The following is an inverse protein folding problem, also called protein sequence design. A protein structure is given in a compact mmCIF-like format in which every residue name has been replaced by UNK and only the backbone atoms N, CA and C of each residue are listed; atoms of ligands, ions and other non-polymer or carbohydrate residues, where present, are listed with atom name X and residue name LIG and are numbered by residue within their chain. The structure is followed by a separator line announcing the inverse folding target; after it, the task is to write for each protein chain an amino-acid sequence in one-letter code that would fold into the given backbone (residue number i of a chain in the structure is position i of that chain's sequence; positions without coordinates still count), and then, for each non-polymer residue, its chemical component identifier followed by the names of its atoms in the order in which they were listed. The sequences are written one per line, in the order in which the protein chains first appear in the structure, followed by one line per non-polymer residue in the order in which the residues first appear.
data_IF_816577509201
#
_entry.id   IF_816577509201
#
_cell.length_a   1.000
_cell.length_b   1.000
_cell.length_c   1.000
_cell.angle_alpha   90.00
_cell.angle_beta   90.00
_cell.angle_gamma   90.00
#
_symmetry.space_group_name_H-M   'P 1'
#
loop_
_entity.id
_entity.type
_entity.pdbx_description
1 polymer ?
#
# COMPACT_ATOMS: atom_id res chain seq x y z
N UNK A 1 -17.86 12.17 -11.06
CA UNK A 1 -18.09 11.68 -9.75
C UNK A 1 -16.67 10.75 -9.23
N UNK A 2 -17.15 9.14 -9.94
CA UNK A 2 -16.24 8.29 -9.08
C UNK A 2 -14.83 8.53 -9.87
N UNK A 3 -15.02 8.56 -11.10
CA UNK A 3 -13.15 9.43 -11.34
C UNK A 3 -12.40 10.29 -10.91
N UNK A 4 -13.02 10.97 -10.15
CA UNK A 4 -12.54 12.34 -9.15
C UNK A 4 -11.92 11.32 -8.13
N UNK A 5 -12.98 10.42 -7.06
CA UNK A 5 -12.26 10.20 -5.80
C UNK A 5 -11.67 8.98 -6.23
N UNK A 6 -11.32 8.10 -7.31
CA UNK A 6 -10.63 7.38 -7.71
C UNK A 6 -9.27 7.67 -7.93
N UNK A 7 -8.69 9.28 -8.74
CA UNK A 7 -8.13 9.79 -8.71
C UNK A 7 -7.40 10.65 -7.11
N UNK A 8 -8.05 11.27 -6.47
CA UNK A 8 -7.39 11.73 -5.51
C UNK A 8 -6.92 10.55 -3.91
N UNK A 9 -7.53 8.99 -4.33
CA UNK A 9 -6.91 8.38 -3.28
C UNK A 9 -6.04 7.47 -3.98
N UNK A 10 -6.19 7.66 -5.40
CA UNK A 10 -4.66 7.22 -5.94
C UNK A 10 -3.64 8.09 -6.14
N UNK A 11 -3.92 9.76 -5.63
CA UNK A 11 -2.23 10.70 -5.69
C UNK A 11 -1.94 10.75 -4.09
N UNK A 12 -2.94 10.31 -3.16
CA UNK A 12 -2.62 10.24 -1.49
C UNK A 12 -1.92 8.92 -1.32
N UNK A 13 -2.38 7.64 -2.02
CA UNK A 13 -1.42 6.84 -2.03
C UNK A 13 0.44 6.78 -2.66
N UNK A 14 -0.27 7.15 -4.12
CA UNK A 14 1.04 7.50 -4.83
C UNK A 14 2.11 8.80 -4.02
N UNK A 15 1.98 9.82 -3.16
CA UNK A 15 2.49 10.60 -2.49
C UNK A 15 2.91 9.47 -0.84
N UNK A 16 1.95 8.45 -0.33
CA UNK A 16 2.71 8.09 0.35
C UNK A 16 4.04 7.22 0.28
N UNK A 17 3.39 6.40 -1.27
CA UNK A 17 4.93 5.61 -1.38
C UNK A 17 6.27 6.71 -1.94
N UNK A 18 5.74 7.56 -2.33
CA UNK A 18 7.15 8.41 -2.97
C UNK A 18 7.90 9.70 -1.83
N UNK A 19 7.18 9.90 -0.43
CA UNK A 19 7.61 10.75 0.47
C UNK A 19 8.76 9.73 1.04
N UNK A 20 9.49 8.80 1.05
CA UNK A 20 10.65 8.12 1.36
C UNK A 20 11.91 8.02 0.59
N UNK A 21 12.95 8.77 0.61
CA UNK A 21 14.10 9.04 -0.03
C UNK A 21 14.69 7.27 0.29
N UNK A 22 15.46 7.03 -0.94
CA UNK A 22 16.01 5.62 -0.71
C UNK A 22 16.90 5.65 0.03
N UNK A 23 16.89 4.32 1.22
CA UNK A 23 18.23 4.39 2.24
C UNK A 23 19.57 4.69 1.38
N UNK A 24 20.38 5.23 2.40
CA UNK A 24 21.75 5.23 1.63
C UNK A 24 22.29 4.11 1.95
N UNK A 25 21.99 3.00 2.31
CA UNK A 25 22.39 1.76 2.16
C UNK A 25 21.73 0.46 0.91
N UNK A 26 21.54 1.04 -0.14
CA UNK A 26 21.44 1.10 -1.37
C UNK A 26 20.72 -0.14 -2.07
N UNK A 27 20.42 -1.13 -0.44
CA UNK A 27 19.74 -2.20 -0.87
C UNK A 27 18.09 -2.68 -0.27
N UNK A 28 17.70 -1.66 0.57
CA UNK A 28 16.81 -1.40 1.15
C UNK A 28 15.69 -0.35 1.00
N UNK A 29 14.58 -0.44 0.30
CA UNK A 29 13.42 0.92 0.54
C UNK A 29 13.60 1.06 2.08
N UNK A 30 13.22 2.49 2.53
CA UNK A 30 13.14 2.33 4.06
C UNK A 30 11.14 1.56 4.13
N UNK A 31 11.90 0.76 5.06
CA UNK A 31 9.85 0.37 5.49
C UNK A 31 8.86 1.71 5.33
N UNK A 32 8.02 1.66 4.42
CA UNK A 32 6.68 2.37 4.15
C UNK A 32 5.92 2.63 5.39
N UNK A 33 5.37 3.49 6.02
CA UNK A 33 4.61 2.98 7.17
C UNK A 33 3.20 2.57 6.74
N UNK A 34 3.10 1.81 7.84
CA UNK A 34 1.45 1.29 7.53
C UNK A 34 -0.11 2.47 7.51
N UNK A 35 -0.78 2.29 6.44
CA UNK A 35 -1.84 2.60 6.03
C UNK A 35 -2.60 2.17 7.12
N UNK A 36 -3.72 2.81 8.59
CA UNK A 36 -4.59 2.60 8.65
C UNK A 36 -5.43 2.91 7.94
N UNK A 37 -6.58 2.17 7.25
CA UNK A 37 -8.33 2.41 6.87
C UNK A 37 -8.90 2.88 7.83
N UNK A 38 -10.46 3.53 7.36
CA UNK A 38 -10.98 3.76 8.06
C UNK A 38 -12.26 2.37 8.36
N UNK A 39 -12.09 1.47 7.99
CA UNK A 39 -12.41 -0.09 8.60
C UNK A 39 -11.26 -0.79 9.16
N UNK A 40 -10.33 -0.09 9.96
CA UNK A 40 -9.69 -1.01 10.83
C UNK A 40 -9.04 -1.55 9.99
N UNK A 41 -9.22 -2.04 9.20
CA UNK A 41 -7.41 -2.78 8.02
C UNK A 41 -6.52 -1.85 8.16
N UNK A 42 -4.89 -2.39 8.37
CA UNK A 42 -4.06 -1.96 8.55
C UNK A 42 -3.21 -2.53 7.14
N UNK A 43 -2.76 -1.41 6.04
CA UNK A 43 -2.01 -2.42 4.79
C UNK A 43 -0.70 -1.32 5.24
N UNK A 44 0.41 -2.51 5.54
CA UNK A 44 1.47 -2.30 4.74
C UNK A 44 2.01 -2.15 3.30
N UNK A 45 2.44 -1.29 2.58
CA UNK A 45 2.51 -0.87 1.31
C UNK A 45 3.82 -0.79 0.88
N UNK A 46 4.46 -1.81 0.50
CA UNK A 46 6.07 -2.21 0.40
C UNK A 46 6.27 -2.14 -1.28
N UNK A 47 7.30 -1.32 -1.91
CA UNK A 47 7.90 -1.43 -3.08
C UNK A 47 9.54 -1.48 -2.63
N UNK A 48 10.05 -2.79 -2.86
CA UNK A 48 11.79 -2.91 -2.91
C UNK A 48 11.96 -4.11 -3.59
N UNK A 49 13.52 -3.66 -4.01
CA UNK A 49 14.19 -4.50 -5.12
C UNK A 49 14.42 -6.03 -4.76
N UNK A 50 14.10 -6.62 -3.30
CA UNK A 50 14.50 -7.76 -2.80
C UNK A 50 12.75 -8.46 -2.58
N UNK A 51 12.13 -8.00 -2.37
CA UNK A 51 10.26 -8.17 -2.42
C UNK A 51 10.20 -8.93 -3.85
N UNK A 52 8.65 -8.97 -3.59
CA UNK A 52 6.96 -9.80 -5.08
C UNK A 52 7.64 -7.76 -6.09
N UNK A 53 8.18 -7.06 -5.86
CA UNK A 53 8.09 -6.24 -6.73
C UNK A 53 9.30 -5.92 -7.65
N UNK A 54 9.59 -6.78 -8.54
CA UNK A 54 10.32 -6.55 -9.12
C UNK A 54 9.63 -6.12 -10.73
N UNK A 55 10.20 -4.66 -11.66
CA UNK A 55 11.38 -4.51 -11.56
C UNK A 55 11.89 -3.16 -10.35
N UNK A 56 12.84 -3.28 -10.10
CA UNK A 56 14.11 -2.46 -9.67
C UNK A 56 13.80 -0.57 -10.34
N UNK A 57 13.09 -1.02 -10.96
CA UNK A 57 13.22 0.55 -11.92
C UNK A 57 11.43 0.79 -11.68
N UNK A 58 11.21 1.27 -10.30
CA UNK A 58 9.68 2.01 -10.13
C UNK A 58 9.91 3.50 -9.84
N UNK A 59 11.20 4.24 -9.65
CA UNK A 59 11.46 5.99 -10.53
C UNK A 59 9.98 6.06 -11.84
N UNK A 60 8.90 6.77 -11.17
CA UNK A 60 8.07 6.89 -12.19
C UNK A 60 6.33 6.79 -11.46
N UNK A 61 5.21 6.42 -11.95
CA UNK A 61 4.06 5.84 -11.68
C UNK A 61 3.94 4.60 -11.16
N UNK A 62 3.81 4.18 -10.00
CA UNK A 62 4.34 2.77 -8.90
C UNK A 62 2.86 2.45 -10.21
N UNK A 63 3.40 0.73 -10.66
CA UNK A 63 2.11 0.48 -11.21
C UNK A 63 1.73 -0.57 -10.32
N UNK A 64 2.42 -1.49 -9.80
CA UNK A 64 2.32 -2.63 -8.79
C UNK A 64 2.96 -2.52 -7.09
N UNK A 65 2.38 -3.11 -5.89
CA UNK A 65 2.86 -3.01 -5.05
C UNK A 65 2.92 -4.25 -4.34
N UNK A 66 3.78 -4.57 -3.25
CA UNK A 66 3.67 -5.46 -2.20
C UNK A 66 2.65 -4.95 -0.75
N UNK A 67 1.66 -5.91 -0.50
CA UNK A 67 0.58 -5.55 0.34
C UNK A 67 0.68 -6.41 1.17
N UNK A 68 0.88 -6.31 2.89
CA UNK A 68 0.87 -6.84 3.89
C UNK A 68 -0.88 -6.09 4.81
N UNK A 69 -1.53 -7.34 5.23
CA UNK A 69 -2.71 -7.22 5.66
C UNK A 69 -2.75 -7.97 6.85
N UNK A 70 -3.59 -7.54 7.97
CA UNK A 70 -4.30 -7.89 9.16
C UNK A 70 -5.32 -8.82 8.38
N UNK A 71 -5.34 -10.75 9.28
CA UNK A 71 -6.16 -11.51 8.06
C UNK A 71 -7.50 -10.90 8.83
N UNK A 72 -8.42 -11.69 7.58
CA UNK A 72 -9.62 -11.41 7.95
C UNK A 72 -10.71 -10.18 7.39
N UNK A 73 -10.49 -9.45 7.22
CA UNK A 73 -11.12 -7.90 6.73
C UNK A 73 -11.02 -7.51 4.93
N UNK A 74 -10.23 -8.66 4.12
CA UNK A 74 -9.40 -8.14 2.40
C UNK A 74 -10.34 -8.71 1.70
N UNK A 75 -11.01 -7.72 0.73
CA UNK A 75 -11.80 -8.20 -0.72
C UNK A 75 -11.16 -9.60 -1.18
N UNK A 76 -11.81 -10.30 -2.01
CA UNK A 76 -11.39 -11.64 -2.34
C UNK A 76 -10.57 -11.13 -3.48
N UNK A 77 -10.57 -10.36 -4.18
CA UNK A 77 -9.85 -9.71 -5.72
C UNK A 77 -8.22 -9.79 -5.14
N UNK A 78 -8.36 -9.28 -3.71
CA UNK A 78 -6.72 -9.03 -3.68
C UNK A 78 -6.42 -10.03 -3.25
N UNK A 79 -7.09 -11.63 -2.51
CA UNK A 79 -6.66 -12.71 -1.67
C UNK A 79 -6.05 -13.32 -3.92
N UNK A 80 -6.20 -12.98 -4.42
CA UNK A 80 -5.75 -13.69 -5.87
C UNK A 80 -4.24 -13.14 -6.46
N UNK A 81 -3.43 -12.42 -5.12
CA UNK A 81 -2.30 -12.02 -4.82
C UNK A 81 -1.46 -12.51 -3.89
N UNK A 82 -2.10 -13.46 -3.11
CA UNK A 82 -1.46 -13.90 -1.79
C UNK A 82 -0.22 -15.26 -2.46
N UNK A 83 0.74 -14.78 -1.54
CA UNK A 83 1.74 -15.52 -1.91
C UNK A 83 2.42 -16.08 -0.56
N UNK A 84 2.01 -17.62 -0.60
CA UNK A 84 2.82 -18.35 0.81
C UNK A 84 0.88 -18.41 1.36
N UNK A 85 1.48 -19.64 2.59
CA UNK A 85 0.58 -19.72 3.45
C UNK A 85 0.83 -19.09 4.87
N UNK A 86 0.18 -18.48 5.38
CA UNK A 86 0.86 -17.78 6.59
C UNK A 86 -0.68 -16.98 7.47
N UNK A 87 0.14 -16.70 8.90
CA UNK A 87 -1.69 -15.60 9.40
C UNK A 87 -1.35 -13.88 9.11
N UNK A 88 -0.31 -13.81 8.07
CA UNK A 88 -0.19 -12.63 8.03
C UNK A 88 -0.04 -12.79 6.16
N UNK A 89 -0.72 -12.79 5.47
CA UNK A 89 -0.51 -13.18 4.04
C UNK A 89 0.48 -11.99 3.71
N UNK A 90 1.08 -12.02 2.50
CA UNK A 90 1.79 -11.14 1.74
C UNK A 90 0.79 -11.38 0.54
N UNK A 91 0.46 -9.91 -0.37
CA UNK A 91 0.04 -10.29 -2.00
C UNK A 91 0.92 -9.35 -2.68
N UNK A 92 1.83 -10.20 -3.63
CA UNK A 92 2.74 -9.81 -4.18
C UNK A 92 2.46 -9.26 -5.39
N UNK A 93 3.32 -8.10 -6.57
CA UNK A 93 2.39 -7.73 -7.42
C UNK A 93 1.20 -6.88 -7.39
N UNK A 94 0.44 -6.58 -6.63
CA UNK A 94 -0.66 -6.25 -6.50
C UNK A 94 -0.83 -4.85 -7.43
N UNK A 95 -1.58 -4.44 -8.16
CA UNK A 95 -1.90 -3.47 -9.06
C UNK A 95 -2.30 -2.27 -8.38
N UNK A 96 -1.73 -1.40 -8.63
CA UNK A 96 -2.21 0.18 -7.61
C UNK A 96 -3.58 -0.03 -7.89
N UNK A 97 -3.99 0.02 -9.14
CA UNK A 97 -5.82 0.49 -9.00
C UNK A 97 -6.78 -0.35 -8.21
N UNK A 98 -6.14 -1.62 -7.61
CA UNK A 98 -6.93 -2.42 -7.37
C UNK A 98 -6.81 -2.18 -4.83
N UNK A 99 -5.38 -2.04 -5.17
CA UNK A 99 -5.07 -0.95 -3.97
C UNK A 99 -6.11 -0.03 -3.56
N UNK A 100 -6.33 1.10 -4.51
CA UNK A 100 -7.37 2.12 -4.52
C UNK A 100 -8.55 1.67 -4.09
N UNK A 101 -9.02 0.87 -5.10
CA UNK A 101 -10.42 0.36 -5.06
C UNK A 101 -10.63 -0.08 -3.44
N UNK A 102 -9.52 -1.04 -2.94
CA UNK A 102 -9.58 -1.16 -1.57
C UNK A 102 -9.89 -0.49 -0.71
N UNK A 103 -9.11 1.04 -0.81
CA UNK A 103 -9.34 1.95 0.12
C UNK A 103 -10.40 3.09 0.16
N UNK A 104 -10.94 2.72 -0.90
CA UNK A 104 -12.28 3.35 -1.34
C UNK A 104 -13.35 3.12 -0.61
N UNK A 105 -13.55 1.76 -0.56
CA UNK A 105 -14.62 0.47 -0.12
C UNK A 105 -14.24 0.29 1.61
N UNK A 106 -12.84 0.69 1.43
CA UNK A 106 -12.74 0.70 3.25
C UNK A 106 -13.11 2.06 3.71
N UNK A 107 -13.61 2.90 3.19
CA UNK A 107 -14.12 4.01 3.44
C UNK A 107 -12.87 5.57 3.36
N UNK A 108 -11.61 4.79 3.06
CA UNK A 108 -10.97 6.17 2.55
C UNK A 108 -9.40 5.48 3.95
N UNK A 109 -8.33 6.25 3.81
CA UNK A 109 -7.15 6.27 4.59
C UNK A 109 -7.38 6.94 5.87
N UNK A 110 -7.59 6.58 7.52
CA UNK A 110 -7.75 6.79 8.15
C UNK A 110 -6.67 7.43 8.86
N UNK A 111 -7.03 9.60 8.77
CA UNK A 111 -6.59 10.36 9.20
C UNK A 111 -6.33 10.03 10.47
N UNK A 112 -4.38 9.67 10.91
CA UNK A 112 -4.06 9.94 12.27
C UNK A 112 -4.16 11.42 12.89
N UNK A 113 -5.46 12.23 13.60
CA UNK A 113 -4.64 12.82 14.14
C UNK A 113 -3.48 13.00 15.05
N UNK A 114 -2.68 13.72 14.24
CA UNK A 114 -1.25 14.32 14.63
C UNK A 114 -1.56 15.33 15.71
N UNK A 115 -2.47 15.05 17.07
CA UNK A 115 -2.24 15.41 18.10
C UNK A 115 -0.62 15.86 18.34
N UNK A 116 -0.20 16.98 18.13
CA UNK A 116 0.75 17.53 18.07
C UNK A 116 1.02 18.11 20.22
N UNK A 117 1.18 16.93 20.55
CA UNK A 117 0.90 16.69 22.13
C UNK A 117 2.35 17.79 22.40
N UNK A 118 2.69 19.19 22.23
CA UNK A 118 3.14 20.24 23.54
C UNK A 118 3.94 19.19 23.85
#
# INVERSE_FOLDING_TARGET
MQDYIFSDVKDQLLNHLNDKEPSPAGNHARPVPHLTLNNGVIISVQASTNHFCHPIINYGVWKSVEVYLNKGMVSQELLKYQNGDGDFPVMGFVPIDLVVAEIIVSGGIKEENNDENN
#
